data_IF_639908341221
#
_entry.id   IF_639908341221
#
_cell.length_a   1.000
_cell.length_b   1.000
_cell.length_c   1.000
_cell.angle_alpha   90.00
_cell.angle_beta   90.00
_cell.angle_gamma   90.00
#
_symmetry.space_group_name_H-M   'P 1'
#
loop_
_entity.id
_entity.type
_entity.pdbx_description
1 polymer ?
#
# COMPACT_ATOMS: atom_id res chain seq x y z
N UNK A 1 -6.19 -43.70 7.36
CA UNK A 1 -5.43 -42.64 7.75
C UNK A 1 -5.31 -42.37 6.07
N UNK A 2 -5.06 -41.26 5.25
CA UNK A 2 -4.81 -41.03 4.64
C UNK A 2 -3.04 -40.98 4.04
N UNK A 3 -2.67 -41.22 3.48
CA UNK A 3 -0.61 -41.17 3.57
C UNK A 3 -0.51 -39.79 3.73
N UNK A 4 -1.23 -38.75 2.90
CA UNK A 4 -1.30 -37.29 3.81
C UNK A 4 -1.35 -36.92 5.52
N UNK A 5 -2.20 -37.69 6.27
CA UNK A 5 -2.42 -37.52 7.19
C UNK A 5 -1.49 -38.44 7.95
N UNK A 6 -0.81 -39.26 8.04
CA UNK A 6 0.13 -39.88 8.24
C UNK A 6 1.64 -39.22 7.99
N UNK A 7 1.78 -38.72 7.45
CA UNK A 7 2.82 -37.20 7.39
C UNK A 7 2.61 -36.52 8.01
N UNK A 8 1.63 -35.48 8.41
CA UNK A 8 1.53 -34.62 9.08
C UNK A 8 1.59 -35.37 10.31
N UNK A 9 1.29 -36.46 11.03
CA UNK A 9 1.28 -36.68 12.02
C UNK A 9 2.72 -37.03 12.88
N UNK A 10 3.80 -37.40 11.66
CA UNK A 10 4.91 -37.70 11.93
C UNK A 10 5.41 -35.96 11.97
N UNK A 11 5.50 -35.16 10.86
CA UNK A 11 5.54 -33.79 11.41
C UNK A 11 5.23 -33.14 12.47
N UNK A 12 4.05 -33.38 13.25
CA UNK A 12 3.90 -32.88 14.31
C UNK A 12 4.38 -33.57 15.35
N UNK A 13 4.90 -35.15 15.69
CA UNK A 13 5.56 -35.78 16.48
C UNK A 13 6.83 -35.07 16.57
N UNK A 14 7.90 -34.79 15.83
CA UNK A 14 9.09 -33.80 15.51
C UNK A 14 9.10 -32.04 16.18
N UNK A 15 7.84 -31.61 16.24
CA UNK A 15 7.56 -30.21 15.92
C UNK A 15 8.59 -29.79 17.21
N UNK A 16 9.42 -28.72 16.89
CA UNK A 16 9.88 -27.83 18.06
C UNK A 16 9.86 -26.41 17.43
N UNK A 17 9.44 -25.37 18.39
CA UNK A 17 8.51 -23.55 18.21
C UNK A 17 9.74 -23.28 17.06
N UNK A 18 10.91 -23.34 17.92
CA UNK A 18 12.26 -22.90 16.93
C UNK A 18 12.77 -23.15 15.74
N UNK A 19 12.16 -24.06 15.28
CA UNK A 19 12.71 -24.90 14.04
C UNK A 19 11.44 -25.65 13.40
N UNK A 20 10.93 -25.77 12.69
CA UNK A 20 9.57 -26.79 12.03
C UNK A 20 9.51 -26.34 10.98
N UNK A 21 9.13 -27.41 9.92
CA UNK A 21 8.86 -27.71 8.41
C UNK A 21 7.35 -27.24 8.21
N UNK A 22 7.16 -26.48 7.03
CA UNK A 22 5.87 -26.33 6.43
C UNK A 22 5.66 -25.93 5.05
N UNK A 23 4.95 -26.57 4.45
CA UNK A 23 5.10 -26.94 2.79
C UNK A 23 6.82 -27.05 2.59
N UNK A 24 7.32 -26.66 1.72
CA UNK A 24 8.45 -26.66 1.11
C UNK A 24 9.78 -25.45 1.79
N UNK A 25 9.57 -25.12 3.28
CA UNK A 25 10.04 -24.29 3.58
C UNK A 25 10.30 -24.32 5.37
N UNK A 26 11.51 -23.87 5.72
CA UNK A 26 11.57 -23.94 7.29
C UNK A 26 11.34 -22.93 8.05
N UNK A 27 10.55 -22.87 8.98
CA UNK A 27 9.63 -21.57 10.26
C UNK A 27 10.21 -21.61 10.87
N UNK A 28 9.87 -20.84 11.77
CA UNK A 28 10.05 -20.51 13.16
C UNK A 28 8.66 -20.00 14.17
N UNK A 29 8.14 -20.13 15.15
CA UNK A 29 7.50 -19.49 15.81
C UNK A 29 8.05 -17.96 16.26
N UNK A 30 7.46 -17.07 15.81
CA UNK A 30 7.86 -15.54 16.94
C UNK A 30 7.34 -15.36 17.43
N UNK A 31 5.86 -15.76 17.82
CA UNK A 31 4.83 -14.64 18.60
C UNK A 31 3.90 -16.05 18.76
N UNK A 32 2.69 -16.08 19.73
CA UNK A 32 1.83 -16.90 20.20
C UNK A 32 1.28 -16.38 21.13
N UNK A 33 0.10 -15.75 20.12
CA UNK A 33 -0.87 -14.99 21.23
C UNK A 33 -2.09 -16.11 21.72
N UNK A 34 -2.52 -16.19 22.67
CA UNK A 34 -3.49 -17.18 23.59
C UNK A 34 -3.72 -18.40 23.27
N UNK A 35 -2.08 -19.21 23.08
CA UNK A 35 -1.57 -20.16 22.54
C UNK A 35 -2.44 -20.83 21.47
N UNK A 36 -2.59 -20.41 19.99
CA UNK A 36 -3.23 -20.05 19.22
C UNK A 36 -2.70 -21.07 17.66
N UNK A 37 -1.14 -21.34 18.33
CA UNK A 37 -0.03 -22.25 18.07
C UNK A 37 -0.57 -23.51 17.44
N UNK A 38 -0.91 -23.91 16.73
CA UNK A 38 -1.50 -24.88 16.37
C UNK A 38 -0.86 -25.77 15.23
N UNK A 39 0.50 -26.98 15.11
CA UNK A 39 0.96 -27.12 14.17
C UNK A 39 0.18 -28.05 13.21
N UNK A 40 -0.72 -29.12 13.40
CA UNK A 40 -1.42 -29.55 12.83
C UNK A 40 -2.87 -28.72 12.07
N UNK A 41 -3.23 -27.90 12.46
CA UNK A 41 -4.01 -26.78 11.33
C UNK A 41 -3.21 -26.23 10.72
N UNK A 42 -1.95 -26.17 11.06
CA UNK A 42 -0.76 -24.90 10.68
C UNK A 42 -0.81 -26.01 8.68
N UNK A 43 -0.48 -27.06 9.19
CA UNK A 43 -0.14 -28.04 7.80
C UNK A 43 -1.24 -28.23 7.20
N UNK A 44 -2.51 -28.37 7.48
CA UNK A 44 -3.67 -28.93 7.14
C UNK A 44 -4.21 -27.32 6.07
N UNK A 45 -3.36 -26.47 6.75
CA UNK A 45 -4.13 -25.33 6.00
C UNK A 45 -3.33 -24.61 5.16
N UNK A 46 -1.73 -24.96 4.87
CA UNK A 46 -0.90 -24.44 4.39
C UNK A 46 -0.97 -24.30 2.64
N UNK A 47 -0.43 -23.50 1.95
CA UNK A 47 -0.53 -22.90 0.14
C UNK A 47 0.64 -22.99 0.11
N UNK A 48 0.87 -23.26 -0.78
CA UNK A 48 2.41 -22.77 -1.60
C UNK A 48 2.08 -21.64 -2.07
N UNK A 49 1.59 -20.68 -1.95
CA UNK A 49 1.41 -19.53 -1.80
C UNK A 49 1.79 -18.86 -1.28
N UNK A 50 2.07 -19.49 0.12
CA UNK A 50 2.51 -18.88 1.65
C UNK A 50 4.15 -18.52 1.45
N UNK A 51 4.66 -19.75 0.51
CA UNK A 51 6.10 -19.48 0.34
C UNK A 51 7.19 -18.50 0.07
N UNK A 52 6.10 -17.30 -0.90
CA UNK A 52 6.61 -15.84 -1.12
C UNK A 52 6.52 -15.07 -0.29
N UNK A 53 6.49 -15.01 1.11
CA UNK A 53 6.30 -14.09 2.13
C UNK A 53 7.40 -14.14 3.17
N UNK A 54 7.63 -13.44 3.90
CA UNK A 54 8.85 -13.57 4.92
C UNK A 54 8.52 -14.00 6.56
N UNK A 55 7.29 -13.88 6.54
CA UNK A 55 5.86 -14.01 7.54
C UNK A 55 4.91 -14.17 7.41
N UNK A 56 4.34 -15.45 7.88
CA UNK A 56 2.67 -16.08 8.05
C UNK A 56 1.92 -15.66 9.24
N UNK A 57 0.80 -15.62 9.17
CA UNK A 57 0.32 -14.66 10.35
C UNK A 57 -1.10 -15.74 10.00
N UNK A 58 -0.97 -17.00 11.47
CA UNK A 58 -2.42 -17.46 11.49
C UNK A 58 -3.04 -16.90 12.27
N UNK A 59 -4.26 -16.44 12.00
CA UNK A 59 -5.64 -16.27 13.13
C UNK A 59 -6.61 -16.40 13.15
N UNK A 60 -7.72 -17.14 14.26
CA UNK A 60 -8.67 -17.86 14.13
C UNK A 60 -9.95 -17.01 14.08
N UNK A 61 -10.29 -17.03 13.18
CA UNK A 61 -11.83 -16.38 12.97
C UNK A 61 -12.85 -17.66 12.84
N UNK A 62 -13.53 -17.18 14.02
CA UNK A 62 -14.84 -18.34 14.21
C UNK A 62 -14.37 -19.80 13.99
N UNK A 63 -13.41 -20.37 15.12
CA UNK A 63 -12.61 -21.68 15.03
C UNK A 63 -12.09 -21.94 13.90
N UNK A 64 -12.27 -20.83 12.83
CA UNK A 64 -11.53 -21.57 11.31
C UNK A 64 -9.66 -20.72 11.61
N UNK A 65 -9.04 -21.60 11.62
CA UNK A 65 -7.50 -20.97 10.78
C UNK A 65 -7.69 -20.01 9.74
N UNK A 66 -7.25 -19.04 9.63
CA UNK A 66 -6.68 -18.26 8.17
C UNK A 66 -5.57 -17.75 8.34
N UNK A 67 -4.59 -17.76 7.12
CA UNK A 67 -3.28 -17.79 7.03
C UNK A 67 -3.20 -16.65 6.03
N UNK A 68 -2.61 -15.56 6.54
CA UNK A 68 -1.71 -14.30 5.75
C UNK A 68 -0.46 -14.23 5.46
N UNK A 69 -0.03 -14.25 4.94
CA UNK A 69 1.27 -14.01 4.64
C UNK A 69 1.66 -12.58 4.58
N UNK A 70 2.93 -12.31 5.09
CA UNK A 70 3.52 -10.50 5.31
C UNK A 70 5.13 -10.49 4.86
N UNK A 71 5.60 -9.45 4.51
CA UNK A 71 7.02 -9.16 4.11
C UNK A 71 7.59 -8.51 5.26
N UNK A 72 8.89 -8.59 5.17
CA UNK A 72 9.49 -7.38 5.98
C UNK A 72 9.27 -6.44 5.57
N UNK A 73 9.87 -5.37 6.82
CA UNK A 73 9.24 -3.93 6.38
C UNK A 73 10.07 -2.96 5.15
N UNK A 74 11.53 -4.01 5.26
CA UNK A 74 12.10 -3.42 4.55
C UNK A 74 12.19 -3.95 3.06
N UNK A 75 11.78 -4.28 2.74
CA UNK A 75 10.95 -4.71 1.08
C UNK A 75 10.13 -3.77 1.10
N UNK A 76 10.86 -2.96 -0.11
CA UNK A 76 10.36 -1.74 -1.06
C UNK A 76 9.28 -2.33 -2.38
N UNK A 77 8.94 -3.32 -2.82
CA UNK A 77 8.60 -3.62 -3.34
C UNK A 77 7.07 -4.16 -3.04
N UNK A 78 6.82 -4.38 -1.29
CA UNK A 78 5.39 -5.04 -0.84
C UNK A 78 4.47 -3.28 -0.57
N UNK A 79 3.15 -4.12 -1.12
CA UNK A 79 2.33 -3.21 -1.06
C UNK A 79 2.36 -3.11 0.60
N UNK A 80 1.77 -1.89 1.20
CA UNK A 80 2.23 -1.45 2.51
C UNK A 80 1.09 -2.29 3.42
N UNK A 81 -0.16 -2.80 3.31
CA UNK A 81 -0.99 -3.96 4.08
C UNK A 81 -0.22 -5.49 4.12
N UNK A 82 0.68 -5.50 3.05
CA UNK A 82 1.24 -6.35 2.89
C UNK A 82 2.68 -6.91 3.93
N UNK A 83 2.50 -5.48 4.74
CA UNK A 83 3.83 -5.57 5.75
C UNK A 83 3.97 -5.66 6.95
N UNK A 84 4.72 -6.74 7.30
CA UNK A 84 4.62 -7.08 9.16
C UNK A 84 4.08 -5.79 9.85
N UNK A 85 4.92 -4.86 9.65
CA UNK A 85 4.65 -3.29 10.43
C UNK A 85 2.89 -2.90 10.06
N UNK A 86 2.35 -3.34 9.49
CA UNK A 86 0.76 -3.45 9.07
C UNK A 86 -0.02 -4.52 9.90
N UNK A 87 0.42 -5.38 10.73
CA UNK A 87 0.05 -6.29 11.86
C UNK A 87 -0.91 -6.10 12.55
N UNK A 88 -0.91 -5.09 12.80
CA UNK A 88 -1.76 -4.74 13.88
C UNK A 88 -3.12 -3.68 13.58
N UNK A 89 -2.79 -3.69 12.09
CA UNK A 89 -3.91 -2.80 11.71
C UNK A 89 -4.87 -3.98 10.97
N UNK A 90 -4.08 -4.90 9.89
CA UNK A 90 -4.82 -6.28 9.98
C UNK A 90 -5.73 -6.98 10.92
N UNK A 91 -5.17 -6.89 11.97
CA UNK A 91 -5.64 -8.22 13.51
C UNK A 91 -6.73 -7.24 13.76
N UNK A 92 -6.50 -5.80 13.88
CA UNK A 92 -8.05 -4.94 14.01
C UNK A 92 -9.12 -4.77 13.13
N UNK A 93 -8.79 -4.98 11.39
CA UNK A 93 -9.96 -4.94 10.97
C UNK A 93 -10.11 -6.56 10.74
N UNK A 94 -9.84 -7.56 10.62
CA UNK A 94 -9.90 -8.74 10.00
C UNK A 94 -10.06 -9.72 11.12
N UNK A 95 -9.37 -9.49 12.82
CA UNK A 95 -9.52 -10.56 13.62
C UNK A 95 -10.60 -9.97 14.52
N UNK A 96 -11.47 -10.73 15.15
CA UNK A 96 -12.78 -10.70 16.13
C UNK A 96 -12.31 -10.62 17.63
N UNK A 97 -13.11 -9.92 17.87
CA UNK A 97 -12.90 -9.96 19.33
C UNK A 97 -12.17 -10.89 20.09
N UNK A 98 -11.42 -10.69 20.91
CA UNK A 98 -10.42 -12.07 21.48
C UNK A 98 -9.99 -13.05 20.57
N UNK A 99 -9.93 -12.61 19.33
CA UNK A 99 -9.00 -13.54 18.43
C UNK A 99 -7.40 -13.97 19.04
N UNK A 100 -7.65 -15.31 18.74
CA UNK A 100 -6.00 -15.50 19.40
C UNK A 100 -5.19 -15.76 17.06
N UNK A 101 -4.18 -15.63 17.80
CA UNK A 101 -3.06 -15.15 17.02
C UNK A 101 -1.97 -16.12 16.92
N UNK A 102 -1.37 -15.71 15.73
CA UNK A 102 0.11 -16.19 15.57
C UNK A 102 0.79 -16.01 14.92
N UNK A 103 2.42 -15.95 14.97
CA UNK A 103 3.16 -15.15 13.67
C UNK A 103 4.46 -16.44 13.62
N UNK A 104 4.49 -16.50 12.41
CA UNK A 104 5.62 -17.61 11.75
C UNK A 104 6.75 -17.17 11.16
N UNK A 105 8.16 -17.06 11.26
CA UNK A 105 9.00 -16.41 10.33
C UNK A 105 9.59 -17.64 9.46
N UNK A 106 9.94 -17.31 8.48
CA UNK A 106 10.65 -18.22 7.08
C UNK A 106 12.21 -18.62 7.41
N UNK A 107 12.65 -18.94 8.35
CA UNK A 107 14.00 -18.95 8.17
C UNK A 107 14.82 -19.66 7.34
N UNK A 108 14.79 -20.25 6.59
CA UNK A 108 15.06 -20.77 5.20
C UNK A 108 16.16 -19.46 4.00
N UNK A 109 16.83 -20.39 3.56
CA UNK A 109 17.59 -19.30 2.34
C UNK A 109 16.53 -19.43 1.50
N UNK A 110 15.45 -18.67 1.22
CA UNK A 110 14.29 -18.74 0.19
C UNK A 110 15.29 -17.26 -0.67
N UNK A 111 15.34 -18.02 -1.91
CA UNK A 111 15.81 -17.18 -2.76
C UNK A 111 14.62 -16.11 -3.21
N UNK A 112 14.55 -15.10 -2.78
CA UNK A 112 13.93 -14.06 -2.51
C UNK A 112 13.83 -13.56 -3.95
N UNK A 113 13.19 -13.89 -5.13
CA UNK A 113 13.04 -12.88 -6.20
C UNK A 113 12.97 -11.34 -6.27
N UNK A 114 13.56 -10.47 -6.38
CA UNK A 114 13.40 -9.32 -6.12
C UNK A 114 13.46 -8.50 -4.80
N UNK A 115 14.56 -9.10 -3.97
CA UNK A 115 15.52 -8.65 -2.67
C UNK A 115 16.98 -8.03 -2.79
N UNK A 116 16.57 -6.74 -3.66
CA UNK A 116 18.10 -6.39 -3.61
C UNK A 116 18.60 -6.32 -2.50
N UNK A 117 19.08 -7.04 -1.85
CA UNK A 117 19.77 -7.43 -0.71
C UNK A 117 21.94 -7.00 -0.51
N UNK A 118 21.77 -6.51 -2.00
CA UNK A 118 23.03 -6.19 -2.20
C UNK A 118 23.30 -5.04 -1.49
N UNK A 119 24.08 -4.84 -0.61
CA UNK A 119 24.68 -3.97 0.65
C UNK A 119 24.82 -2.49 -0.72
N UNK A 120 24.63 -1.08 -0.42
CA UNK A 120 24.10 -0.33 -1.17
C UNK A 120 25.38 -0.18 -2.83
N UNK A 121 24.64 -1.03 -3.78
CA UNK A 121 25.22 -0.34 -5.34
C UNK A 121 25.18 1.62 -4.82
N UNK A 122 26.39 2.19 -4.87
CA UNK A 122 25.58 3.54 -4.40
C UNK A 122 24.36 3.96 -5.71
N UNK A 123 23.58 4.44 -5.51
CA UNK A 123 22.86 5.24 -6.59
C UNK A 123 23.78 6.33 -6.98
N UNK A 124 24.58 5.74 -8.33
CA UNK A 124 25.74 6.80 -8.81
C UNK A 124 24.69 8.01 -9.90
N UNK A 125 24.58 8.83 -8.21
CA UNK A 125 24.11 10.43 -9.13
C UNK A 125 25.26 11.18 -10.13
N UNK A 126 25.56 10.88 -11.10
CA UNK A 126 25.45 10.82 -12.32
C UNK A 126 24.56 12.22 -12.54
N UNK A 127 25.20 12.89 -11.94
CA UNK A 127 25.09 14.47 -12.16
C UNK A 127 25.52 14.90 -13.95
N UNK A 128 25.13 14.16 -14.77
CA UNK A 128 25.03 14.58 -16.66
C UNK A 128 24.33 15.86 -16.50
N UNK A 129 24.80 16.80 -16.75
CA UNK A 129 24.37 17.94 -16.98
C UNK A 129 24.16 17.83 -18.74
N UNK A 130 22.82 17.56 -19.21
CA UNK A 130 22.29 18.40 -20.26
C UNK A 130 20.72 19.02 -20.49
N UNK A 131 21.18 20.49 -20.12
CA UNK A 131 20.37 21.51 -20.64
C UNK A 131 20.02 21.48 -22.07
N UNK A 132 19.65 20.46 -22.92
CA UNK A 132 19.27 21.10 -24.04
C UNK A 132 18.66 22.37 -23.90
N UNK A 133 18.92 23.46 -24.05
CA UNK A 133 18.48 24.56 -24.85
C UNK A 133 17.90 23.87 -26.14
N UNK A 134 16.19 24.33 -25.98
CA UNK A 134 15.51 24.26 -27.30
C UNK A 134 16.02 25.09 -28.01
N UNK A 135 16.74 24.56 -29.22
CA UNK A 135 17.06 25.92 -30.35
C UNK A 135 15.67 25.92 -31.27
N UNK A 136 14.99 26.97 -30.89
CA UNK A 136 13.79 27.29 -31.87
C UNK A 136 14.45 28.37 -32.78
N UNK A 137 15.03 27.65 -33.62
CA UNK A 137 15.58 29.18 -34.48
C UNK A 137 14.30 29.55 -35.23
N UNK A 138 14.08 30.38 -34.66
CA UNK A 138 12.96 31.19 -35.31
C UNK A 138 13.47 32.53 -36.23
N UNK A 139 13.60 32.16 -37.71
CA UNK A 139 14.02 33.12 -38.36
C UNK A 139 13.65 34.56 -38.50
N UNK A 140 13.91 35.64 -37.58
CA UNK A 140 14.05 36.70 -37.86
C UNK A 140 13.97 37.64 -39.34
N UNK A 141 13.04 37.66 -39.79
CA UNK A 141 12.87 38.71 -41.01
C UNK A 141 12.87 39.74 -40.40
N UNK A 142 14.29 40.80 -39.96
CA UNK A 142 14.45 42.79 -40.07
C UNK A 142 12.97 43.21 -40.98
N UNK A 143 12.12 43.50 -40.44
CA UNK A 143 10.83 44.33 -40.91
C UNK A 143 10.93 45.51 -40.13
N UNK A 144 11.40 46.97 -40.71
CA UNK A 144 11.82 48.04 -40.42
C UNK A 144 10.19 48.47 -40.21
N UNK A 145 9.97 49.00 -39.24
CA UNK A 145 8.80 49.99 -38.81
C UNK A 145 8.90 51.30 -38.32
N UNK A 146 8.21 52.43 -39.29
CA UNK A 146 8.18 53.35 -38.38
C UNK A 146 7.78 54.24 -37.15
N UNK A 147 8.33 55.02 -36.11
CA UNK A 147 7.83 55.23 -35.31
C UNK A 147 6.28 56.60 -35.04
N UNK A 148 5.51 56.20 -34.74
CA UNK A 148 4.65 57.34 -33.89
C UNK A 148 4.04 56.67 -32.72
N UNK A 149 3.55 57.64 -31.76
CA UNK A 149 3.37 57.64 -30.26
C UNK A 149 1.69 58.24 -30.97
N UNK A 150 0.76 58.01 -29.57
CA UNK A 150 -0.17 59.16 -29.24
C UNK A 150 -0.23 59.21 -27.74
N UNK A 151 -0.23 60.75 -27.92
CA UNK A 151 -0.69 60.68 -26.24
C UNK A 151 -1.65 60.94 -25.57
N UNK A 152 -2.32 60.64 -24.69
CA UNK A 152 -3.57 61.20 -23.99
C UNK A 152 -3.41 61.35 -22.26
N UNK A 153 -3.66 62.61 -21.90
CA UNK A 153 -3.43 63.13 -20.24
C UNK A 153 -3.89 62.15 -19.51
N UNK A 154 -3.65 62.47 -17.99
CA UNK A 154 -3.55 62.49 -16.72
C UNK A 154 -4.58 63.25 -16.00
N UNK A 155 -6.05 63.10 -15.69
CA UNK A 155 -6.45 63.82 -14.47
C UNK A 155 -6.49 63.22 -13.30
N UNK A 156 -5.85 64.28 -12.03
CA UNK A 156 -5.90 63.92 -11.12
C UNK A 156 -7.45 64.50 -10.00
N UNK A 157 -8.01 63.65 -8.88
CA UNK A 157 -8.42 64.27 -7.64
C UNK A 157 -8.64 63.30 -6.69
N UNK A 158 -8.16 63.35 -5.51
CA UNK A 158 -8.55 62.45 -4.31
C UNK A 158 -9.66 63.65 -3.29
N UNK A 159 -10.36 63.32 -2.55
CA UNK A 159 -9.90 62.46 -1.28
C UNK A 159 -10.80 61.30 -0.78
N UNK A 160 -10.07 60.82 0.56
CA UNK A 160 -11.14 59.82 1.48
C UNK A 160 -11.81 60.37 2.62
N UNK A 161 -12.82 59.97 3.15
CA UNK A 161 -12.83 59.59 4.57
C UNK A 161 -13.49 58.26 4.98
N UNK A 162 -12.72 57.72 6.27
CA UNK A 162 -13.00 56.49 7.07
C UNK A 162 -14.80 56.59 8.00
N UNK A 163 -15.03 55.37 8.23
CA UNK A 163 -15.46 54.78 8.86
C UNK A 163 -16.46 53.76 9.20
N UNK A 164 -16.14 52.78 10.31
CA UNK A 164 -17.52 51.97 10.67
C UNK A 164 -18.21 51.03 10.59
N UNK A 165 -18.41 49.82 11.53
CA UNK A 165 -19.29 48.89 12.01
C UNK A 165 -20.48 48.08 11.33
N UNK A 166 -20.73 46.66 11.82
CA UNK A 166 -21.14 45.60 11.71
C UNK A 166 -22.87 45.76 12.06
N UNK A 167 -23.37 44.65 11.85
CA UNK A 167 -23.49 43.38 11.41
C UNK A 167 -24.89 43.08 10.18
N UNK A 168 -25.66 42.18 9.85
CA UNK A 168 -26.53 41.26 9.71
C UNK A 168 -26.91 39.90 9.21
N UNK A 169 -27.21 38.82 10.21
CA UNK A 169 -27.70 37.67 9.58
C UNK A 169 -28.25 36.77 8.41
N UNK A 170 -28.35 35.58 8.42
CA UNK A 170 -29.56 34.41 7.89
C UNK A 170 -29.50 34.32 6.48
N UNK A 171 -29.50 33.16 5.90
CA UNK A 171 -29.82 31.79 5.72
C UNK A 171 -29.43 30.67 4.93
N UNK A 172 -30.06 29.66 5.38
CA UNK A 172 -29.93 28.28 5.16
C UNK A 172 -30.86 28.25 3.56
N UNK A 173 -29.74 27.08 2.59
CA UNK A 173 -30.49 26.69 1.84
C UNK A 173 -29.99 25.21 1.71
N UNK A 174 -30.64 24.59 1.43
CA UNK A 174 -30.91 22.32 1.56
C UNK A 174 -30.47 22.16 -0.26
N UNK A 175 -29.98 21.36 0.02
CA UNK A 175 -30.46 20.11 -0.92
C UNK A 175 -30.99 20.23 -2.11
N UNK A 176 -29.99 19.47 -3.62
CA UNK A 176 -30.11 18.76 -4.51
C UNK A 176 -29.42 17.29 -4.58
N UNK A 177 -30.33 16.49 -4.60
CA UNK A 177 -29.57 15.03 -5.02
C UNK A 177 -29.91 14.82 -6.31
N UNK A 178 -29.15 14.62 -6.97
CA UNK A 178 -28.98 14.23 -8.49
C UNK A 178 -29.41 12.89 -8.59
N UNK A 179 -30.43 12.65 -9.42
CA UNK A 179 -30.84 11.23 -9.83
C UNK A 179 -30.26 10.96 -11.20
N UNK A 180 -29.50 9.96 -11.40
CA UNK A 180 -28.87 9.44 -12.50
C UNK A 180 -29.96 8.70 -13.23
N UNK A 181 -30.74 8.36 -14.05
CA UNK A 181 -30.94 8.07 -14.61
C UNK A 181 -30.34 6.81 -15.50
N UNK A 182 -30.39 5.39 -15.42
CA UNK A 182 -29.72 4.31 -16.50
C UNK A 182 -30.77 3.61 -17.34
N UNK A 183 -29.84 3.59 -18.38
CA UNK A 183 -31.31 2.74 -19.18
C UNK A 183 -30.73 1.59 -19.93
N UNK A 184 -31.69 0.57 -19.29
CA UNK A 184 -30.70 -1.08 -19.04
C UNK A 184 -31.44 -1.50 -20.74
N UNK A 185 -30.65 -2.07 -22.00
CA UNK A 185 -30.77 -2.52 -22.84
C UNK A 185 -31.24 -4.05 -23.46
N UNK A 186 -32.44 -4.49 -22.70
CA UNK A 186 -32.15 -6.00 -23.11
C UNK A 186 -32.00 -6.29 -24.45
N UNK A 187 -31.13 -7.59 -25.18
CA UNK A 187 -30.58 -8.49 -25.63
C UNK A 187 -31.96 -9.62 -25.92
N UNK A 188 -32.13 -9.36 -26.60
CA UNK A 188 -33.05 -10.41 -27.69
C UNK A 188 -32.79 -11.45 -28.20
N UNK A 189 -33.42 -12.77 -27.60
CA UNK A 189 -32.69 -14.31 -27.87
C UNK A 189 -32.35 -14.59 -29.31
#
# INVERSE_FOLDING_TARGET
MSAEELRIEELVANFTPDHFIAGSGEYRLVKDYRDAFDYRKLLERYHDILNKYDYIVGDWGYDQLRLKGFFKDDFRNAAIDAKIGHLEDYLYEYCNFGCAYFVIEQTGEFQRKGRDTSPGRPRNKNKNKNKNQAHTEERRKDVKRPKKKPKFKKKVNEPKPKNEKKPVKKELKQGQQKKNSFVIRQKDN
#
